data_IF_468218913592
#
_entry.id   IF_468218913592
#
_cell.length_a   1.000
_cell.length_b   1.000
_cell.length_c   1.000
_cell.angle_alpha   90.00
_cell.angle_beta   90.00
_cell.angle_gamma   90.00
#
_symmetry.space_group_name_H-M   'P 1'
#
loop_
_entity.id
_entity.type
_entity.pdbx_description
1 polymer ?
#
# COMPACT_ATOMS: atom_id res chain seq x y z
N UNK A 1 -3.46 -19.40 4.63
CA UNK A 1 -3.01 -18.66 3.59
C UNK A 1 -4.36 -17.76 3.63
N UNK A 2 -5.40 -18.63 2.82
CA UNK A 2 -6.54 -17.30 2.83
C UNK A 2 -7.34 -16.22 3.69
N UNK A 3 -7.01 -17.00 4.52
CA UNK A 3 -7.93 -16.22 6.13
C UNK A 3 -7.04 -14.90 5.86
N UNK A 4 -5.22 -15.10 5.97
CA UNK A 4 -4.64 -13.57 5.77
C UNK A 4 -5.06 -13.13 4.20
N UNK A 5 -5.39 -13.88 3.33
CA UNK A 5 -5.38 -12.88 1.92
C UNK A 5 -6.75 -12.38 2.31
N UNK A 6 -7.71 -13.09 2.52
CA UNK A 6 -9.61 -12.59 3.18
C UNK A 6 -9.18 -11.36 3.65
N UNK A 7 -8.36 -11.20 4.86
CA UNK A 7 -8.24 -9.65 6.06
C UNK A 7 -7.47 -8.84 5.48
N UNK A 8 -6.84 -9.25 4.21
CA UNK A 8 -5.85 -8.02 3.64
C UNK A 8 -6.86 -7.40 2.68
N UNK A 9 -7.35 -8.34 2.02
CA UNK A 9 -8.09 -7.89 0.78
C UNK A 9 -9.81 -7.08 1.56
N UNK A 10 -9.92 -7.14 2.46
CA UNK A 10 -11.21 -6.92 3.60
C UNK A 10 -10.58 -5.39 3.87
N UNK A 11 -9.84 -5.37 4.28
CA UNK A 11 -9.17 -4.51 4.66
C UNK A 11 -8.81 -2.79 4.26
N UNK A 12 -8.38 -4.27 3.00
CA UNK A 12 -7.30 -3.32 1.91
C UNK A 12 -8.49 -2.52 0.52
N UNK A 13 -9.83 -3.60 0.42
CA UNK A 13 -10.57 -3.31 -0.32
C UNK A 13 -11.83 -2.18 0.16
N UNK A 14 -12.19 -3.00 1.23
CA UNK A 14 -13.76 -2.51 1.85
C UNK A 14 -13.32 -1.03 2.90
N UNK A 15 -11.76 -1.91 3.40
CA UNK A 15 -11.38 -0.72 4.34
C UNK A 15 -11.22 1.00 3.26
N UNK A 16 -10.30 0.91 2.25
CA UNK A 16 -10.14 1.71 0.92
C UNK A 16 -11.08 2.19 0.67
N UNK A 17 -12.56 1.30 0.23
CA UNK A 17 -13.86 2.03 -0.53
C UNK A 17 -14.85 2.20 0.47
N UNK A 18 -15.04 1.89 1.71
CA UNK A 18 -15.87 2.28 2.79
C UNK A 18 -14.93 4.02 3.21
N UNK A 19 -13.41 4.07 3.31
CA UNK A 19 -12.84 5.58 3.31
C UNK A 19 -13.26 6.43 2.46
N UNK A 20 -13.66 6.02 0.99
CA UNK A 20 -13.62 6.52 0.10
C UNK A 20 -15.27 7.27 -0.46
N UNK A 21 -16.21 5.94 0.11
CA UNK A 21 -17.86 6.74 -0.01
C UNK A 21 -18.07 7.11 1.34
N UNK A 22 -17.56 6.62 2.76
CA UNK A 22 -17.96 7.45 4.19
C UNK A 22 -17.98 8.91 3.52
N UNK A 23 -18.67 10.24 3.59
CA UNK A 23 -18.24 11.27 4.19
C UNK A 23 -18.33 11.60 5.76
N UNK A 24 -18.06 10.66 6.33
CA UNK A 24 -17.55 10.86 7.91
C UNK A 24 -16.15 10.44 8.21
N UNK A 25 -15.54 9.64 7.15
CA UNK A 25 -14.06 9.21 7.60
C UNK A 25 -13.19 10.73 7.07
N UNK A 26 -12.80 10.80 8.69
CA UNK A 26 -11.66 12.09 8.18
C UNK A 26 -10.37 12.13 7.81
N UNK A 27 -10.04 13.08 6.85
CA UNK A 27 -9.32 13.06 5.86
C UNK A 27 -7.46 13.14 6.38
N UNK A 28 -7.61 13.46 7.73
CA UNK A 28 -6.67 13.23 8.77
C UNK A 28 -5.86 11.65 8.47
N UNK A 29 -6.93 10.58 8.97
CA UNK A 29 -7.11 9.10 8.85
C UNK A 29 -6.75 8.87 7.42
N UNK A 30 -7.43 9.27 6.31
CA UNK A 30 -6.40 8.49 4.93
C UNK A 30 -5.32 8.89 4.62
N UNK A 31 -4.80 10.44 4.61
CA UNK A 31 -3.04 10.38 4.97
C UNK A 31 -2.43 10.02 5.84
N UNK A 32 -2.86 9.46 7.44
CA UNK A 32 -2.43 8.44 8.44
C UNK A 32 -1.75 6.95 7.29
N UNK A 33 -3.12 6.77 6.52
CA UNK A 33 -2.62 5.37 6.55
C UNK A 33 -1.87 5.06 4.98
N UNK A 34 -1.98 6.35 4.46
CA UNK A 34 -1.37 6.57 2.87
C UNK A 34 0.21 6.80 3.56
N UNK A 35 0.37 7.43 4.68
CA UNK A 35 1.60 7.32 4.89
C UNK A 35 1.96 6.17 6.07
N UNK A 36 1.55 4.96 6.55
CA UNK A 36 1.90 4.14 7.00
C UNK A 36 2.35 3.05 5.98
N UNK A 37 1.52 3.23 5.30
CA UNK A 37 1.92 2.00 3.48
C UNK A 37 3.18 2.68 3.26
N UNK A 38 3.63 3.86 2.93
CA UNK A 38 4.69 4.59 2.55
C UNK A 38 6.14 4.05 3.03
N UNK A 39 5.45 4.04 4.57
CA UNK A 39 6.79 3.65 5.72
C UNK A 39 6.95 2.60 5.74
N UNK A 40 5.79 1.41 5.30
CA UNK A 40 6.11 0.22 5.08
C UNK A 40 7.17 -0.19 4.05
N UNK A 41 6.48 0.05 2.85
CA UNK A 41 7.56 0.44 1.84
C UNK A 41 8.72 0.58 2.01
N UNK A 42 9.13 1.54 2.61
CA UNK A 42 10.11 2.31 2.51
C UNK A 42 11.11 1.29 3.46
N UNK A 43 10.08 0.88 4.35
CA UNK A 43 10.82 -0.25 5.49
C UNK A 43 11.56 -1.50 4.75
N UNK A 44 10.60 -2.18 4.18
CA UNK A 44 11.17 -3.03 3.18
C UNK A 44 12.25 -2.96 1.82
N UNK A 45 12.22 -2.03 1.58
CA UNK A 45 13.18 -1.47 0.67
C UNK A 45 14.55 -1.56 1.37
N UNK A 46 14.95 -0.60 2.52
CA UNK A 46 15.33 -1.03 3.97
C UNK A 46 16.31 -2.21 4.16
N UNK A 47 15.36 -2.95 4.79
CA UNK A 47 15.43 -4.40 4.95
C UNK A 47 16.41 -5.06 3.64
N UNK A 48 15.74 -4.77 2.40
CA UNK A 48 16.39 -5.35 1.56
C UNK A 48 17.69 -4.94 1.54
N UNK A 49 18.07 -3.67 1.41
CA UNK A 49 19.38 -3.35 1.39
C UNK A 49 20.38 -3.73 2.68
N UNK A 50 19.81 -3.65 3.84
CA UNK A 50 20.12 -4.44 5.07
C UNK A 50 20.54 -6.01 4.95
N UNK A 51 19.89 -6.73 4.51
CA UNK A 51 20.15 -7.97 3.81
C UNK A 51 20.53 -8.34 3.14
N UNK A 52 21.51 -7.41 2.41
CA UNK A 52 22.18 -7.48 0.56
C UNK A 52 23.20 -8.39 0.19
N UNK A 53 23.41 -9.49 1.99
CA UNK A 53 24.22 -10.55 1.98
C UNK A 53 23.62 -11.69 1.82
N UNK A 54 22.33 -11.84 1.86
CA UNK A 54 21.43 -12.71 2.03
C UNK A 54 20.53 -12.43 1.07
N UNK A 55 20.92 -13.18 -0.31
CA UNK A 55 19.79 -12.79 -1.59
C UNK A 55 18.96 -13.25 -1.87
N UNK A 56 18.07 -14.23 -0.81
CA UNK A 56 17.06 -14.81 -1.11
C UNK A 56 16.04 -13.63 0.18
N UNK A 57 16.60 -13.14 1.55
CA UNK A 57 15.81 -12.08 1.73
C UNK A 57 16.24 -10.90 1.15
N UNK A 58 17.09 -10.63 0.86
CA UNK A 58 16.65 -9.30 -0.17
C UNK A 58 16.20 -9.04 -1.27
N UNK A 59 15.96 -10.14 -2.45
CA UNK A 59 15.00 -10.25 -3.01
C UNK A 59 13.59 -10.56 -2.66
N UNK A 60 13.02 -10.95 -1.83
CA UNK A 60 12.30 -10.92 -0.81
C UNK A 60 11.48 -9.66 -0.63
N UNK A 61 12.34 -9.12 0.04
CA UNK A 61 11.90 -8.11 0.62
C UNK A 61 11.78 -6.73 -1.04
N UNK A 62 13.04 -7.02 -1.56
CA UNK A 62 12.65 -6.27 -2.94
C UNK A 62 11.47 -6.16 -3.21
N UNK A 63 11.17 -7.53 -3.68
CA UNK A 63 9.92 -8.34 -4.23
C UNK A 63 8.33 -7.06 -3.67
N UNK A 64 8.16 -7.30 -2.29
CA UNK A 64 7.93 -7.00 -1.39
C UNK A 64 7.31 -5.33 -1.31
N UNK A 65 8.35 -4.66 -1.29
CA UNK A 65 8.50 -3.47 -1.49
C UNK A 65 7.54 -2.85 -3.32
N UNK A 66 8.48 -3.20 -3.80
CA UNK A 66 7.73 -3.15 -5.27
C UNK A 66 6.30 -3.18 -5.82
N UNK A 67 5.44 -4.88 -5.05
CA UNK A 67 4.21 -4.50 -4.90
C UNK A 67 3.53 -3.74 -4.27
N UNK A 68 4.12 -3.08 -3.25
CA UNK A 68 3.61 -2.17 -2.98
C UNK A 68 3.45 -0.60 -3.25
N UNK A 69 4.76 -0.68 -3.79
CA UNK A 69 4.86 0.94 -4.80
C UNK A 69 4.29 0.67 -6.05
N UNK A 70 3.79 -0.83 -6.54
CA UNK A 70 2.79 -0.67 -7.79
C UNK A 70 1.70 -0.64 -7.28
N UNK A 71 0.83 -0.77 -6.32
CA UNK A 71 -0.29 -0.53 -5.81
C UNK A 71 -0.18 1.24 -5.55
N UNK A 72 0.31 1.69 -4.61
CA UNK A 72 0.08 3.15 -4.42
C UNK A 72 0.34 3.85 -5.95
N UNK A 73 0.84 3.58 -7.11
CA UNK A 73 0.75 3.84 -8.46
C UNK A 73 -0.29 3.82 -8.72
N UNK A 74 -1.12 2.58 -8.96
CA UNK A 74 -2.57 2.34 -9.27
C UNK A 74 -3.63 3.18 -8.48
N UNK A 75 -3.36 3.15 -6.66
CA UNK A 75 -4.56 4.07 -6.49
C UNK A 75 -3.50 5.73 -7.08
N UNK A 76 -2.77 6.17 -7.38
CA UNK A 76 -2.49 7.54 -7.31
C UNK A 76 -2.80 7.91 -9.08
N UNK A 77 -2.89 6.51 -9.73
CA UNK A 77 -3.42 6.89 -10.89
C UNK A 77 -4.92 7.30 -11.24
N UNK A 78 -5.38 5.84 -10.42
CA UNK A 78 -7.18 6.09 -10.28
C UNK A 78 -7.55 7.65 -10.04
N UNK A 79 -6.68 8.35 -8.70
CA UNK A 79 -7.04 9.34 -7.94
C UNK A 79 -6.88 11.05 -9.50
N UNK A 80 -6.13 10.04 -9.75
CA UNK A 80 -5.44 11.20 -10.52
C UNK A 80 -6.69 11.54 -11.99
N UNK A 81 -7.04 9.99 -12.33
CA UNK A 81 -8.41 10.28 -13.15
C UNK A 81 -9.60 10.56 -12.91
N UNK A 82 -9.71 10.67 -11.50
CA UNK A 82 -10.85 10.68 -11.02
C UNK A 82 -11.00 12.18 -11.09
N UNK A 83 -10.06 13.05 -10.77
CA UNK A 83 -9.69 14.55 -10.86
C UNK A 83 -9.48 15.58 -12.22
N UNK A 84 -9.28 14.81 -13.12
CA UNK A 84 -9.19 15.38 -14.50
C UNK A 84 -10.80 15.52 -15.10
N UNK A 85 -11.57 16.15 -15.53
CA UNK A 85 -13.09 15.89 -15.64
C UNK A 85 -12.79 15.85 -17.69
N UNK A 86 -13.41 15.06 -18.40
CA UNK A 86 -13.11 14.88 -19.69
C UNK A 86 -14.12 16.18 -20.28
#
# INVERSE_FOLDING_TARGET
MELFMEIVMDILFEGTAEIVKSKKSPKALRYFIIGLIIGIMGLFFFLSYVQRENETLMWTFTVLGSIIAVFLLSLFYRFAKARIPE
#
